data_IF_615929270435
#
_entry.id   IF_615929270435
#
_cell.length_a   1.000
_cell.length_b   1.000
_cell.length_c   1.000
_cell.angle_alpha   90.00
_cell.angle_beta   90.00
_cell.angle_gamma   90.00
#
_symmetry.space_group_name_H-M   'P 1'
#
loop_
_entity.id
_entity.type
_entity.pdbx_description
1 polymer ?
#
# COMPACT_ATOMS: atom_id res chain seq x y z
N UNK A 4 -9.23 -7.13 -1.68
CA UNK A 4 -7.84 -6.64 -1.45
C UNK A 4 -7.61 -5.35 -2.25
N UNK A 5 -6.40 -4.88 -2.28
CA UNK A 5 -6.11 -3.62 -3.04
C UNK A 5 -5.43 -3.97 -4.36
N UNK A 6 -6.20 -4.25 -5.38
CA UNK A 6 -5.60 -4.61 -6.70
C UNK A 6 -5.48 -3.35 -7.56
N UNK A 7 -5.69 -2.19 -6.98
CA UNK A 7 -5.59 -0.94 -7.77
C UNK A 7 -4.14 -0.44 -7.75
N UNK A 8 -3.79 0.41 -8.68
CA UNK A 8 -2.39 0.93 -8.71
C UNK A 8 -2.24 2.04 -7.67
N UNK A 9 -1.20 1.99 -6.88
CA UNK A 9 -1.00 3.04 -5.84
C UNK A 9 -2.21 3.09 -4.91
N UNK A 10 -3.01 2.06 -4.92
CA UNK A 10 -4.21 2.05 -4.02
C UNK A 10 -3.77 2.30 -2.58
N UNK A 11 -4.48 3.13 -1.87
CA UNK A 11 -4.09 3.41 -0.45
C UNK A 11 -4.05 2.10 0.33
N UNK A 12 -3.17 1.99 1.28
CA UNK A 12 -3.08 0.73 2.08
C UNK A 12 -2.77 1.06 3.54
N UNK A 13 -2.47 0.07 4.32
CA UNK A 13 -2.15 0.31 5.75
C UNK A 13 -1.16 -0.76 6.24
N UNK A 14 -0.18 -0.37 7.00
CA UNK A 14 0.81 -1.36 7.50
C UNK A 14 0.15 -2.28 8.53
N UNK A 15 -0.29 -3.44 8.11
CA UNK A 15 -0.95 -4.37 9.06
C UNK A 15 -2.44 -4.48 8.73
N UNK A 16 -2.91 -3.68 7.81
CA UNK A 16 -4.35 -3.74 7.44
C UNK A 16 -4.50 -4.38 6.06
N UNK A 17 -5.21 -3.74 5.17
CA UNK A 17 -5.39 -4.32 3.81
C UNK A 17 -4.07 -4.25 3.04
N UNK A 18 -3.49 -5.38 2.72
CA UNK A 18 -2.20 -5.37 1.97
C UNK A 18 -2.49 -5.46 0.47
N UNK A 19 -1.50 -5.22 -0.34
CA UNK A 19 -1.70 -5.28 -1.81
C UNK A 19 -1.90 -6.74 -2.23
N UNK A 20 -2.79 -6.98 -3.16
CA UNK A 20 -3.03 -8.38 -3.61
C UNK A 20 -1.73 -8.97 -4.15
N UNK A 21 -1.54 -10.26 -3.99
CA UNK A 21 -0.29 -10.92 -4.49
C UNK A 21 0.82 -10.76 -3.45
N UNK A 22 0.94 -9.61 -2.87
CA UNK A 22 2.01 -9.39 -1.85
C UNK A 22 2.98 -8.31 -2.34
N UNK A 23 2.50 -7.11 -2.50
CA UNK A 23 3.39 -6.01 -2.98
C UNK A 23 3.70 -5.06 -1.81
N UNK A 24 4.93 -4.60 -1.76
CA UNK A 24 5.38 -3.68 -0.70
C UNK A 24 4.63 -2.35 -0.81
N UNK A 25 4.26 -1.76 0.29
CA UNK A 25 3.53 -0.46 0.23
C UNK A 25 4.51 0.67 0.55
N UNK A 26 4.59 1.65 -0.31
CA UNK A 26 5.52 2.79 -0.07
C UNK A 26 4.79 3.90 0.69
N UNK A 27 5.53 4.78 1.32
CA UNK A 27 4.89 5.89 2.08
C UNK A 27 5.54 7.21 1.67
N UNK A 28 5.12 8.30 2.27
CA UNK A 28 5.71 9.62 1.91
C UNK A 28 6.83 9.96 2.90
N UNK A 29 7.54 8.97 3.38
CA UNK A 29 8.64 9.23 4.34
C UNK A 29 8.06 9.85 5.62
N UNK A 30 6.76 9.82 5.78
CA UNK A 30 6.14 10.40 7.00
C UNK A 30 5.25 9.35 7.67
N UNK A 31 5.03 8.24 7.02
CA UNK A 31 4.17 7.19 7.63
C UNK A 31 2.71 7.67 7.67
N UNK A 32 2.19 8.10 6.55
CA UNK A 32 0.79 8.59 6.53
C UNK A 32 0.06 8.00 5.32
N UNK A 33 0.14 8.64 4.19
CA UNK A 33 -0.55 8.11 2.98
C UNK A 33 0.38 7.13 2.25
N UNK A 34 0.31 5.87 2.59
CA UNK A 34 1.19 4.88 1.92
C UNK A 34 0.45 4.27 0.72
N UNK A 35 0.99 4.40 -0.46
CA UNK A 35 0.32 3.83 -1.65
C UNK A 35 1.01 2.53 -2.06
N UNK A 36 0.27 1.59 -2.58
CA UNK A 36 0.89 0.30 -3.00
C UNK A 36 1.66 0.50 -4.31
N UNK A 37 2.87 0.01 -4.38
CA UNK A 37 3.66 0.18 -5.62
C UNK A 37 3.75 -1.16 -6.36
N UNK A 38 3.44 -1.15 -7.63
CA UNK A 38 3.48 -2.37 -8.46
C UNK A 38 4.90 -2.93 -8.50
#
# INVERSE_FOLDING_TARGET
EDNCIAEDYGKCTWGGTKCCRGRPCRCSMIGTNCECTPRLIMEGLSFA
#
